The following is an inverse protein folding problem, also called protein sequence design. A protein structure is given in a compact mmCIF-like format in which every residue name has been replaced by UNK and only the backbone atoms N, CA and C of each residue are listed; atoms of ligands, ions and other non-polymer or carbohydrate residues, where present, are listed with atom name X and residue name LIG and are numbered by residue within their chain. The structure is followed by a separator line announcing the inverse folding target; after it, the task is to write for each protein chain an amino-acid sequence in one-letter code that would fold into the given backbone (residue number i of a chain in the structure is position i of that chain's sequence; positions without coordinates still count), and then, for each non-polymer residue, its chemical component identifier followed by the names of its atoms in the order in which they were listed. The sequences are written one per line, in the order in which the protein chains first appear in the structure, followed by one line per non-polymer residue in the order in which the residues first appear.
data_IF_954840047629
#
_entry.id   IF_954840047629
#
_cell.length_a   1.000
_cell.length_b   1.000
_cell.length_c   1.000
_cell.angle_alpha   90.00
_cell.angle_beta   90.00
_cell.angle_gamma   90.00
#
_symmetry.space_group_name_H-M   'P 1'
#
loop_
_entity.id
_entity.type
_entity.pdbx_description
1 polymer ?
#
# COMPACT_ATOMS: atom_id res chain seq x y z
N UNK A 1 -4.14 11.03 16.22
CA UNK A 1 -2.81 10.39 16.56
C UNK A 1 -2.62 9.17 15.47
N UNK A 2 -1.78 9.19 14.64
CA UNK A 2 -1.80 8.05 13.49
C UNK A 2 -0.71 6.81 14.47
N UNK A 3 -1.73 5.35 14.31
CA UNK A 3 -1.05 4.49 14.64
C UNK A 3 -0.58 3.60 13.17
N UNK A 4 0.80 2.44 13.66
CA UNK A 4 1.05 2.06 12.66
C UNK A 4 0.81 0.02 13.00
N UNK A 5 0.32 -0.48 12.11
CA UNK A 5 -0.83 -1.65 12.05
C UNK A 5 -0.27 -2.43 11.51
N UNK A 6 0.51 -3.75 12.16
CA UNK A 6 0.57 -4.77 11.38
C UNK A 6 -0.30 -6.03 11.39
N UNK A 7 -0.95 -5.99 9.48
CA UNK A 7 -2.14 -7.31 9.76
C UNK A 7 -1.31 -8.47 10.45
N UNK A 8 -2.03 -9.73 10.45
CA UNK A 8 -1.46 -11.01 11.58
C UNK A 8 -0.46 -11.52 10.10
N UNK A 9 -0.86 -11.72 9.08
CA UNK A 9 -0.10 -12.08 8.28
C UNK A 9 1.32 -11.76 8.03
N UNK A 10 0.96 -10.45 7.56
CA UNK A 10 2.15 -9.15 7.85
C UNK A 10 3.18 -9.69 9.17
N UNK A 11 2.29 -9.50 10.08
CA UNK A 11 3.10 -9.44 11.32
C UNK A 11 4.02 -10.46 11.56
N UNK A 12 3.35 -11.96 11.30
CA UNK A 12 4.17 -13.09 11.29
C UNK A 12 5.29 -13.44 10.09
N UNK A 13 5.46 -13.09 8.75
CA UNK A 13 5.97 -13.02 7.60
C UNK A 13 7.06 -12.12 7.93
N UNK A 14 6.62 -10.70 7.90
CA UNK A 14 7.86 -9.66 7.70
C UNK A 14 9.24 -10.02 8.36
N UNK A 15 10.41 -10.01 8.24
CA UNK A 15 11.57 -10.11 8.32
C UNK A 15 11.81 -8.26 9.55
N UNK A 16 12.64 -9.10 10.60
CA UNK A 16 12.66 -7.73 11.67
C UNK A 16 13.37 -6.30 11.08
N UNK A 17 14.59 -6.64 10.53
CA UNK A 17 14.64 -5.75 9.63
C UNK A 17 13.77 -4.95 8.75
N UNK A 18 13.02 -5.43 7.99
CA UNK A 18 12.15 -4.86 6.76
C UNK A 18 10.94 -3.99 7.87
N UNK A 19 10.45 -4.47 8.89
CA UNK A 19 9.65 -3.74 10.13
C UNK A 19 10.13 -2.85 10.88
N UNK A 20 11.76 -2.79 11.10
CA UNK A 20 12.15 -1.65 11.54
C UNK A 20 12.31 -0.29 10.92
N UNK A 21 12.67 -0.85 9.22
CA UNK A 21 12.29 0.45 7.87
C UNK A 21 11.14 0.75 8.05
N UNK A 22 9.98 -0.06 8.04
CA UNK A 22 9.01 0.64 8.01
C UNK A 22 7.87 1.07 8.93
N UNK A 23 8.78 1.42 10.59
CA UNK A 23 8.62 1.50 11.83
C UNK A 23 9.43 3.26 11.59
N UNK A 24 10.51 3.17 11.20
CA UNK A 24 11.57 4.28 10.37
C UNK A 24 10.49 5.27 9.59
N UNK A 25 10.11 4.90 8.25
CA UNK A 25 9.33 5.79 7.46
C UNK A 25 8.08 5.81 8.36
N UNK A 26 7.14 5.73 8.94
CA UNK A 26 5.91 5.67 9.98
C UNK A 26 6.43 6.86 10.45
N UNK A 27 7.49 7.02 11.09
CA UNK A 27 7.82 7.88 12.17
C UNK A 27 8.31 9.56 11.26
N UNK A 28 8.53 8.95 10.39
CA UNK A 28 9.31 10.10 8.99
C UNK A 28 8.11 10.68 8.40
N UNK A 29 6.74 10.11 7.73
CA UNK A 29 6.30 11.05 7.41
C UNK A 29 4.70 11.31 7.23
N UNK A 30 4.86 10.99 8.94
CA UNK A 30 3.76 10.87 9.28
C UNK A 30 3.03 12.35 9.71
N UNK A 31 4.63 12.99 9.82
CA UNK A 31 4.43 14.01 9.94
C UNK A 31 4.26 15.77 9.43
N UNK A 32 4.51 14.96 7.79
CA UNK A 32 4.59 15.44 6.77
C UNK A 32 3.21 15.37 6.07
N UNK A 33 2.92 14.31 5.86
CA UNK A 33 0.88 13.95 5.31
C UNK A 33 -0.18 14.49 6.34
N UNK A 34 -1.35 14.87 5.50
CA UNK A 34 -2.33 15.43 7.00
C UNK A 34 -3.02 14.95 5.86
N UNK A 35 -4.45 14.41 6.24
CA UNK A 35 -5.97 14.07 5.90
C UNK A 35 -5.66 13.16 4.65
N UNK A 36 -6.72 12.69 4.24
CA UNK A 36 -7.06 11.31 3.38
C UNK A 36 -6.68 10.23 2.92
N UNK A 37 -6.24 9.41 2.34
CA UNK A 37 -6.02 8.22 1.77
C UNK A 37 -4.58 8.11 0.98
N UNK A 38 -3.08 8.13 1.78
CA UNK A 38 -1.79 7.84 1.06
C UNK A 38 -1.62 6.21 0.96
N UNK A 39 -1.06 6.15 -0.83
CA UNK A 39 -0.23 4.93 -0.66
C UNK A 39 1.29 5.04 -0.78
N UNK A 40 1.91 5.00 0.07
CA UNK A 40 3.57 5.58 0.16
C UNK A 40 3.98 3.82 -0.32
N UNK A 41 5.23 4.26 -1.40
CA UNK A 41 5.39 3.28 -1.68
C UNK A 41 6.80 2.98 -0.93
N UNK A 42 7.22 1.75 -0.71
CA UNK A 42 8.24 1.17 -0.12
C UNK A 42 9.25 0.22 -0.90
N UNK A 43 9.15 -0.40 -1.35
CA UNK A 43 9.59 -1.46 -2.32
C UNK A 43 8.73 -2.06 -3.43
N UNK A 44 9.72 -2.77 -4.58
CA UNK A 44 9.06 -3.64 -5.39
C UNK A 44 9.98 -4.98 -5.33
N UNK A 45 9.21 -5.76 -5.96
CA UNK A 45 9.90 -7.44 -6.15
C UNK A 45 9.17 -7.80 -7.32
N UNK A 46 9.91 -9.38 -7.55
CA UNK A 46 9.15 -10.42 -8.30
C UNK A 46 8.91 -11.67 -7.89
N UNK A 47 7.52 -12.03 -7.63
CA UNK A 47 7.82 -13.55 -7.22
C UNK A 47 7.98 -14.56 -8.66
N UNK A 48 7.57 -15.88 -8.51
CA UNK A 48 8.43 -16.89 -9.27
C UNK A 48 7.60 -17.01 -10.72
N UNK A 49 6.52 -16.68 -10.44
CA UNK A 49 5.60 -16.27 -11.55
C UNK A 49 5.52 -15.16 -12.23
N UNK A 50 6.60 -14.24 -12.04
CA UNK A 50 7.08 -12.84 -12.56
C UNK A 50 6.01 -11.97 -12.16
N UNK A 51 4.86 -11.94 -11.45
CA UNK A 51 3.97 -10.93 -10.89
C UNK A 51 4.96 -9.75 -10.16
N UNK A 52 4.44 -9.03 -10.41
CA UNK A 52 5.03 -7.35 -9.68
C UNK A 52 4.69 -7.21 -8.53
N UNK A 53 5.14 -7.07 -7.46
CA UNK A 53 4.98 -7.25 -5.62
C UNK A 53 5.32 -5.45 -5.38
N UNK A 54 4.30 -4.43 -5.50
CA UNK A 54 4.47 -3.25 -4.76
C UNK A 54 4.30 -3.55 -3.29
N UNK A 55 5.63 -3.28 -3.02
CA UNK A 55 5.02 -3.40 -0.85
C UNK A 55 5.01 -1.52 -0.73
N UNK A 56 3.96 -1.61 -0.11
CA UNK A 56 3.52 0.09 0.85
C UNK A 56 2.98 0.03 1.73
N UNK A 57 3.27 1.28 2.26
CA UNK A 57 2.25 1.79 3.50
C UNK A 57 1.40 2.61 3.19
N UNK A 58 0.02 1.98 3.63
CA UNK A 58 -1.10 2.47 3.37
C UNK A 58 -1.04 3.60 4.40
N UNK A 59 -1.47 5.00 4.61
CA UNK A 59 -1.87 5.82 5.66
C UNK A 59 -3.18 6.11 5.22
N UNK A 60 -3.88 6.19 6.19
CA UNK A 60 -5.57 6.32 6.62
C UNK A 60 -5.51 7.47 7.74
N UNK A 61 -5.26 9.08 7.15
CA UNK A 61 -5.41 9.76 8.17
C UNK A 61 -7.08 10.23 8.50
N UNK A 62 -8.00 9.37 7.90
CA UNK A 62 -9.63 9.89 8.26
C UNK A 62 -9.89 9.60 9.13
N UNK A 63 -11.15 9.70 10.14
CA UNK A 63 -11.89 9.25 11.49
C UNK A 63 -12.21 8.33 11.20
N UNK A 64 -12.60 7.51 10.04
CA UNK A 64 -13.67 6.35 9.31
C UNK A 64 -12.78 5.71 9.15
N UNK A 65 -13.04 4.07 9.08
CA UNK A 65 -12.25 3.26 8.65
C UNK A 65 -12.25 3.14 6.38
N UNK A 66 -10.87 2.91 6.33
CA UNK A 66 -11.07 2.55 5.11
C UNK A 66 -11.17 1.04 4.71
N UNK A 67 -12.72 1.08 3.27
CA UNK A 67 -12.73 -0.11 3.16
C UNK A 67 -11.95 -0.37 1.60
N UNK A 68 -10.85 -0.93 0.78
CA UNK A 68 -10.43 -1.03 -0.52
C UNK A 68 -11.76 -2.16 -1.24
N UNK A 69 -12.35 -1.62 -1.73
CA UNK A 69 -13.10 -2.89 -2.52
C UNK A 69 -13.33 -2.50 -3.92
N UNK A 70 -13.25 -2.89 -4.91
CA UNK A 70 -13.09 -3.20 -6.79
C UNK A 70 -12.23 -1.82 -6.42
N UNK A 71 -10.95 -1.16 -5.68
CA UNK A 71 -10.16 -0.30 -5.86
C UNK A 71 -9.38 -0.24 -6.90
N UNK A 72 -9.29 0.50 -7.85
CA UNK A 72 -7.97 0.99 -8.86
C UNK A 72 -6.91 1.66 -8.62
N UNK A 73 -5.98 0.78 -8.52
CA UNK A 73 -4.67 1.00 -8.16
C UNK A 73 -3.79 1.55 -9.42
N UNK A 74 -2.69 2.36 -9.68
CA UNK A 74 -1.69 2.69 -10.62
C UNK A 74 -0.20 2.46 -9.69
N UNK A 75 0.17 2.04 -10.60
CA UNK A 75 2.14 2.24 -10.23
C UNK A 75 3.00 3.15 -11.42
N UNK A 76 3.64 4.31 -10.82
CA UNK A 76 3.91 4.37 -11.59
C UNK A 76 5.38 4.63 -10.91
N UNK A 77 6.60 4.62 -12.40
CA UNK A 77 7.90 4.46 -11.69
C UNK A 77 9.03 5.26 -12.76
N UNK A 78 9.14 6.64 -12.05
CA UNK A 78 10.20 7.30 -13.02
C UNK A 78 9.20 8.61 -13.47
N UNK A 79 8.19 8.48 -13.22
CA UNK A 79 6.88 9.11 -14.14
C UNK A 79 6.21 8.24 -14.85
N UNK A 80 6.38 6.89 -15.34
CA UNK A 80 5.91 6.30 -16.05
C UNK A 80 4.66 5.61 -15.35
N UNK A 81 3.35 5.26 -15.95
CA UNK A 81 2.93 4.03 -15.36
C UNK A 81 2.99 2.85 -16.00
N UNK A 82 3.33 2.01 -15.08
CA UNK A 82 3.75 0.51 -14.78
C UNK A 82 2.59 0.06 -15.19
N UNK A 83 2.18 -0.02 -14.33
CA UNK A 83 0.74 -1.26 -14.61
C UNK A 83 -0.94 -0.44 -13.65
N UNK A 84 -1.84 -1.25 -13.80
CA UNK A 84 -3.15 -0.36 -13.37
C UNK A 84 -4.18 -1.40 -13.61
N UNK A 85 -4.22 -1.97 -11.72
CA UNK A 85 -4.92 -3.21 -11.69
C UNK A 85 -6.01 -2.84 -10.14
N UNK A 86 -7.30 -3.71 -10.39
CA UNK A 86 -8.14 -3.53 -9.75
C UNK A 86 -7.84 -4.11 -8.59
N UNK A 87 -8.03 -3.83 -7.07
CA UNK A 87 -8.06 -4.65 -5.66
C UNK A 87 -9.01 -4.71 -4.41
N UNK A 88 -8.89 -5.81 -4.18
CA UNK A 88 -9.89 -5.49 -2.99
C UNK A 88 -9.12 -6.73 -1.49
N UNK A 89 -9.39 -5.57 -0.69
CA UNK A 89 -8.85 -6.08 0.44
C UNK A 89 -9.50 -6.87 1.62
N UNK A 90 -9.16 -7.73 2.32
CA UNK A 90 -9.96 -9.12 2.66
C UNK A 90 -10.76 -8.03 4.17
N UNK A 91 -9.40 -7.17 4.69
CA UNK A 91 -9.92 -6.20 6.03
C UNK A 91 -9.96 -5.03 5.37
N UNK A 92 -10.64 -4.23 6.59
CA UNK A 92 -11.12 -2.63 6.70
C UNK A 92 -9.38 -2.16 7.70
N UNK A 93 -8.87 -1.03 6.88
CA UNK A 93 -8.07 0.14 7.53
C UNK A 93 -8.81 0.73 8.33
N UNK A 94 -8.35 0.80 9.95
CA UNK A 94 -9.17 1.34 10.74
C UNK A 94 -8.47 3.12 10.49
N UNK A 95 -9.71 3.80 11.09
CA UNK A 95 -9.57 5.75 11.21
C UNK A 95 -7.86 5.52 12.01
N UNK A 96 -7.13 6.59 11.52
CA UNK A 96 -6.02 7.15 11.59
C UNK A 96 -5.21 5.93 11.94
N UNK A 97 -4.74 4.97 10.79
CA UNK A 97 -4.16 3.38 10.82
C UNK A 97 -3.21 3.92 9.93
N UNK A 98 -2.02 3.42 9.92
CA UNK A 98 -1.07 3.11 8.58
C UNK A 98 -0.94 1.54 8.81
N UNK A 99 -1.12 1.18 7.65
CA UNK A 99 -0.45 -0.42 7.61
C UNK A 99 -0.25 -0.75 6.19
N UNK A 100 0.95 -1.72 6.45
CA UNK A 100 1.57 -1.89 5.40
C UNK A 100 0.77 -3.07 4.62
N UNK A 101 1.46 -3.50 3.03
CA UNK A 101 0.17 -4.06 2.19
C UNK A 101 1.38 -4.26 1.06
N UNK A 102 1.31 -5.46 0.50
CA UNK A 102 1.72 -5.71 -0.88
C UNK A 102 0.73 -6.17 -1.63
N UNK A 103 0.92 -5.23 -3.01
CA UNK A 103 -0.24 -5.75 -3.59
C UNK A 103 0.35 -6.10 -4.84
N UNK A 104 -0.45 -6.97 -5.37
CA UNK A 104 0.48 -8.02 -6.51
C UNK A 104 -0.41 -7.50 -8.07
N UNK A 105 0.11 -7.05 -8.75
CA UNK A 105 0.07 -7.25 -9.88
C UNK A 105 -0.04 -7.79 -11.04
N UNK A 106 -0.98 -8.12 -11.34
CA UNK A 106 -1.15 -9.97 -12.82
C UNK A 106 -1.99 -9.54 -13.85
N UNK A 107 -1.52 -10.06 -14.76
CA UNK A 107 -2.46 -9.96 -16.04
C UNK A 107 -3.56 -10.01 -15.62
N UNK A 108 -4.22 -10.97 -14.21
CA UNK A 108 -5.60 -11.09 -13.93
C UNK A 108 -6.65 -10.05 -13.50
N UNK A 109 -6.16 -9.50 -13.13
CA UNK A 109 -6.45 -8.05 -12.36
C UNK A 109 -6.23 -6.64 -13.16
N UNK A 110 -5.37 -6.91 -14.27
CA UNK A 110 -5.06 -5.33 -15.16
C UNK A 110 -6.81 -4.85 -15.66
N UNK A 111 -6.34 -3.24 -15.39
CA UNK A 111 -7.72 -2.66 -16.05
C UNK A 111 -7.03 -1.19 -16.43
N UNK A 112 -8.45 -0.71 -16.87
CA UNK A 112 -7.55 0.73 -17.83
C UNK A 112 -9.03 1.90 -17.64
N UNK A 113 -9.69 1.52 -16.13
CA UNK A 113 -10.16 2.08 -15.66
C UNK A 113 -9.80 3.48 -14.76
N UNK A 114 -9.98 4.53 -14.42
CA UNK A 114 -9.46 5.56 -13.77
C UNK A 114 -8.67 5.09 -12.29
N UNK A 115 -7.21 5.48 -12.03
CA UNK A 115 -7.07 5.19 -10.61
C UNK A 115 -7.46 6.08 -9.60
N UNK A 116 -8.33 5.28 -7.96
CA UNK A 116 -8.88 5.71 -7.88
C UNK A 116 -7.25 6.25 -6.40
N UNK A 117 -6.14 5.44 -6.15
CA UNK A 117 -5.01 5.48 -5.50
C UNK A 117 -3.95 5.66 -6.83
N UNK A 118 -2.54 6.16 -6.21
CA UNK A 118 -1.54 5.87 -6.94
C UNK A 118 -0.43 6.08 -6.49
N UNK A 119 0.53 4.79 -6.84
CA UNK A 119 1.81 4.33 -5.95
C UNK A 119 2.88 5.30 -7.20
N UNK A 120 3.67 6.08 -6.35
CA UNK A 120 5.02 6.99 -6.83
C UNK A 120 6.33 6.15 -6.68
N UNK A 121 7.31 5.86 -7.25
CA UNK A 121 8.27 5.38 -7.07
C UNK A 121 9.28 6.83 -7.61
#
# INVERSE_FOLDING_TARGET
MQKLYFEPAWDKTIAPADREKITHHFQQQTKQLQGGVHLLFLWNARNHKGEQLIAVLIHNFEDINLRLHNTVISYYEQGIQRTNATFSLPCEIAGNTSMPWTFIFSETNETNADPQYMIWN
#
